data_IF_413697073811
#
_entry.id   IF_413697073811
#
_cell.length_a   1.000
_cell.length_b   1.000
_cell.length_c   1.000
_cell.angle_alpha   90.00
_cell.angle_beta   90.00
_cell.angle_gamma   90.00
#
_symmetry.space_group_name_H-M   'P 1'
#
loop_
_entity.id
_entity.type
_entity.pdbx_description
1 polymer ?
#
# COMPACT_ATOMS: atom_id res chain seq x y z
N UNK A 1 -9.60 18.12 -3.53
CA UNK A 1 -9.54 16.72 -3.75
C UNK A 1 -11.13 16.70 -4.30
N UNK A 2 -11.38 15.69 -4.59
CA UNK A 2 -12.70 15.20 -5.31
C UNK A 2 -13.30 15.03 -4.28
N UNK A 3 -14.86 15.43 -4.20
CA UNK A 3 -15.94 15.42 -3.60
C UNK A 3 -15.70 14.14 -2.72
N UNK A 4 -16.24 14.08 -1.58
CA UNK A 4 -16.32 12.95 -0.51
C UNK A 4 -17.38 11.70 -1.12
N UNK A 5 -16.13 10.71 -1.04
CA UNK A 5 -16.67 8.70 -1.94
C UNK A 5 -18.02 8.29 -0.78
N UNK A 6 -17.92 8.88 0.07
CA UNK A 6 -19.03 8.42 0.99
C UNK A 6 -19.09 7.07 1.63
N UNK A 7 -17.84 6.39 1.71
CA UNK A 7 -17.49 5.29 2.21
C UNK A 7 -18.19 5.84 3.85
N UNK A 8 -18.68 3.95 4.18
CA UNK A 8 -19.42 4.19 6.18
C UNK A 8 -17.81 3.99 6.52
N UNK A 9 -18.00 4.80 7.42
CA UNK A 9 -17.39 4.84 8.92
C UNK A 9 -17.00 3.74 9.44
N UNK A 10 -16.33 3.14 10.51
CA UNK A 10 -16.73 1.85 11.49
C UNK A 10 -17.20 1.16 10.71
N UNK A 11 -17.84 0.66 9.63
CA UNK A 11 -18.68 -0.86 9.29
C UNK A 11 -17.53 -1.39 8.19
N UNK A 12 -17.61 -2.71 8.08
CA UNK A 12 -17.32 -3.79 7.78
C UNK A 12 -17.93 -4.02 6.78
N UNK A 13 -17.39 -4.21 5.72
CA UNK A 13 -18.26 -4.59 4.07
C UNK A 13 -17.61 -4.18 2.61
N UNK A 14 -17.93 -4.90 1.98
CA UNK A 14 -17.65 -5.16 0.55
C UNK A 14 -18.12 -3.67 0.12
N UNK A 15 -17.63 -2.88 -0.65
CA UNK A 15 -17.98 -1.79 -1.27
C UNK A 15 -17.01 -1.25 -2.77
N UNK A 16 -17.91 -1.28 -3.90
CA UNK A 16 -17.73 -0.62 -5.21
C UNK A 16 -17.35 0.63 -5.82
N UNK A 17 -15.92 0.97 -5.94
CA UNK A 17 -15.74 2.54 -6.39
C UNK A 17 -15.64 2.11 -7.74
N UNK A 18 -16.46 2.95 -8.61
CA UNK A 18 -16.56 2.79 -10.10
C UNK A 18 -16.16 4.34 -10.41
N UNK A 19 -16.08 4.32 -11.22
CA UNK A 19 -16.39 6.06 -12.43
C UNK A 19 -14.53 6.58 -12.25
N UNK A 20 -13.55 5.72 -11.52
CA UNK A 20 -12.35 6.36 -11.38
C UNK A 20 -11.43 6.14 -12.80
N UNK A 21 -10.86 6.75 -13.24
CA UNK A 21 -10.22 6.83 -14.19
C UNK A 21 -8.69 6.71 -14.39
N UNK A 22 -8.14 5.66 -14.92
CA UNK A 22 -6.60 5.92 -14.87
C UNK A 22 -5.89 7.09 -15.14
N UNK A 23 -5.04 7.01 -13.60
CA UNK A 23 -4.27 7.77 -12.93
C UNK A 23 -5.15 8.64 -11.92
N UNK A 24 -6.10 8.45 -11.66
CA UNK A 24 -7.36 9.22 -10.48
C UNK A 24 -6.91 7.98 -9.50
N UNK A 25 -6.87 6.91 -9.13
CA UNK A 25 -6.62 5.84 -8.32
C UNK A 25 -6.02 6.80 -7.05
N UNK A 26 -4.91 8.19 -7.25
CA UNK A 26 -4.33 8.15 -6.11
C UNK A 26 -5.57 9.24 -5.40
N UNK A 27 -5.96 10.10 -6.10
CA UNK A 27 -6.89 11.17 -5.81
C UNK A 27 -8.24 10.45 -4.80
N UNK A 28 -8.46 9.04 -5.39
CA UNK A 28 -9.65 7.84 -4.59
C UNK A 28 -8.92 7.59 -3.36
N UNK A 29 -7.65 7.05 -3.46
CA UNK A 29 -6.87 6.62 -1.89
C UNK A 29 -6.92 7.54 -1.23
N UNK A 30 -6.44 8.56 -1.53
CA UNK A 30 -6.25 10.16 -0.20
C UNK A 30 -7.46 10.41 0.18
N UNK A 31 -9.10 10.34 -0.86
CA UNK A 31 -10.39 10.53 -0.20
C UNK A 31 -10.49 9.26 0.71
N UNK A 32 -10.62 8.27 0.39
CA UNK A 32 -10.69 6.92 0.90
C UNK A 32 -9.78 7.22 2.71
N UNK A 33 -8.55 7.08 2.53
CA UNK A 33 -7.69 7.38 3.63
C UNK A 33 -8.35 8.25 4.89
N UNK A 34 -9.09 9.96 3.96
CA UNK A 34 -9.12 10.71 4.88
C UNK A 34 -10.67 10.39 5.14
N UNK A 35 -11.87 9.40 4.77
CA UNK A 35 -12.94 8.98 5.01
C UNK A 35 -12.86 8.10 5.99
N UNK A 36 -12.51 6.59 6.15
CA UNK A 36 -12.62 5.86 6.69
C UNK A 36 -11.00 5.69 7.80
N UNK A 37 -10.39 6.12 7.50
CA UNK A 37 -8.84 5.79 7.87
C UNK A 37 -7.88 6.71 8.54
N UNK A 38 -8.84 7.64 9.52
CA UNK A 38 -8.46 8.97 10.23
C UNK A 38 -6.86 8.38 11.21
N UNK A 39 -7.44 7.54 11.76
CA UNK A 39 -5.88 7.29 12.95
C UNK A 39 -5.10 5.84 12.30
N UNK A 40 -5.68 5.35 10.96
CA UNK A 40 -4.90 3.76 10.97
C UNK A 40 -4.60 3.77 9.26
N UNK A 41 -3.66 2.92 8.86
CA UNK A 41 -3.63 2.73 7.17
C UNK A 41 -4.50 1.99 6.27
N UNK A 42 -4.48 2.38 4.81
CA UNK A 42 -4.59 2.18 4.25
C UNK A 42 -4.17 1.06 3.21
N UNK A 43 -4.39 -0.02 3.15
CA UNK A 43 -3.76 -1.15 2.15
C UNK A 43 -4.39 -1.26 1.14
N UNK A 44 -3.99 -0.59 0.09
CA UNK A 44 -4.23 -0.52 -1.47
C UNK A 44 -3.41 -1.98 -2.19
N UNK A 45 -3.92 -3.14 -2.62
CA UNK A 45 -3.66 -3.94 -3.68
C UNK A 45 -3.72 -3.57 -4.78
N UNK A 46 -2.93 -3.27 -5.26
CA UNK A 46 -2.03 -3.43 -7.06
C UNK A 46 -2.60 -4.58 -7.90
N UNK A 47 -3.20 -4.05 -8.98
CA UNK A 47 -3.48 -6.04 -9.94
C UNK A 47 -1.93 -6.33 -10.27
N UNK A 48 -0.84 -5.07 -10.27
CA UNK A 48 0.32 -5.60 -10.87
C UNK A 48 1.37 -4.47 -10.55
N UNK A 49 2.55 -4.68 -10.56
CA UNK A 49 3.61 -4.12 -9.98
C UNK A 49 4.31 -2.70 -10.80
N UNK A 50 3.52 -2.64 -12.34
CA UNK A 50 3.75 -1.62 -13.27
C UNK A 50 3.00 -0.45 -12.96
N UNK A 51 2.12 -0.58 -12.76
CA UNK A 51 0.90 0.48 -11.96
C UNK A 51 1.76 1.40 -10.71
N UNK A 52 2.52 0.42 -9.75
CA UNK A 52 2.91 1.57 -8.34
C UNK A 52 4.03 2.47 -8.41
N UNK A 53 4.66 2.61 -9.59
CA UNK A 53 5.63 3.62 -9.71
C UNK A 53 4.70 4.93 -10.25
N UNK A 54 3.56 4.65 -10.94
CA UNK A 54 2.58 6.17 -10.96
C UNK A 54 1.62 6.36 -9.89
N UNK A 55 1.08 5.61 -9.30
CA UNK A 55 0.42 5.78 -8.14
C UNK A 55 1.21 6.77 -7.35
N UNK A 56 2.52 5.90 -6.66
CA UNK A 56 3.41 6.73 -5.68
C UNK A 56 3.81 8.35 -6.22
N UNK A 57 4.06 8.66 -7.49
CA UNK A 57 4.10 9.45 -7.55
C UNK A 57 3.28 10.55 -7.93
N UNK A 58 1.57 9.91 -8.54
CA UNK A 58 0.64 10.79 -8.06
C UNK A 58 0.30 11.29 -6.29
N UNK A 59 0.18 10.05 -6.02
CA UNK A 59 0.48 10.44 -4.03
C UNK A 59 1.09 11.26 -3.65
N UNK A 60 1.86 11.31 -4.06
CA UNK A 60 3.40 12.57 -3.97
C UNK A 60 2.59 13.89 -4.01
N UNK A 61 2.63 14.12 -5.18
CA UNK A 61 2.07 15.53 -5.74
C UNK A 61 0.48 15.93 -5.09
N UNK A 62 -0.45 14.88 -4.93
CA UNK A 62 -1.89 15.04 -4.53
C UNK A 62 -1.65 15.11 -2.93
N UNK A 63 -1.32 14.47 -2.12
CA UNK A 63 -0.87 14.44 -0.71
C UNK A 63 0.46 14.13 -0.33
N UNK A 64 1.44 15.09 -0.69
CA UNK A 64 2.73 15.18 -0.06
C UNK A 64 3.11 14.75 1.82
N UNK A 65 2.36 15.14 2.25
CA UNK A 65 2.06 14.74 4.25
C UNK A 65 1.56 13.45 4.45
N UNK A 66 0.83 12.56 3.06
CA UNK A 66 0.68 11.96 3.54
C UNK A 66 1.45 10.60 3.47
N UNK A 67 1.69 9.80 4.31
CA UNK A 67 3.16 8.70 4.78
C UNK A 67 2.73 7.62 3.87
N UNK A 68 3.56 7.15 2.58
CA UNK A 68 2.81 5.86 1.61
C UNK A 68 4.53 4.76 1.93
N UNK A 69 3.98 3.72 2.08
CA UNK A 69 4.47 2.53 2.53
C UNK A 69 4.71 1.32 0.94
N UNK A 70 5.70 1.52 0.42
CA UNK A 70 5.61 0.38 -0.42
C UNK A 70 6.20 -1.01 0.07
N UNK A 71 5.49 -2.01 -0.06
CA UNK A 71 5.45 -3.23 0.36
C UNK A 71 5.85 -3.85 -1.57
N UNK A 72 6.91 -4.18 -2.20
CA UNK A 72 7.38 -4.30 -3.62
C UNK A 72 7.09 -6.32 -3.42
N UNK A 73 7.02 -6.85 -4.99
CA UNK A 73 7.08 -8.35 -4.14
C UNK A 73 8.31 -8.73 -5.13
N UNK A 74 8.53 -10.04 -5.17
CA UNK A 74 10.09 -10.27 -5.09
C UNK A 74 10.72 -10.08 -6.85
N UNK A 75 11.93 -9.70 -6.90
CA UNK A 75 12.10 -9.46 -8.92
C UNK A 75 12.67 -10.83 -9.11
N UNK A 76 12.15 -12.06 -8.72
CA UNK A 76 11.96 -13.44 -9.10
C UNK A 76 10.73 -14.22 -9.21
N UNK A 77 11.11 -15.12 -9.88
CA UNK A 77 9.69 -15.80 -9.99
C UNK A 77 9.58 -17.18 -8.87
N UNK A 78 8.04 -17.75 -8.60
CA UNK A 78 8.05 -18.53 -7.39
C UNK A 78 9.10 -19.95 -7.99
N UNK A 79 9.97 -19.83 -6.89
CA UNK A 79 10.78 -21.35 -7.39
C UNK A 79 11.52 -21.19 -8.31
N UNK A 80 12.22 -20.00 -8.21
CA UNK A 80 13.27 -19.31 -9.16
C UNK A 80 14.43 -19.73 -9.01
N UNK A 81 15.36 -20.31 -9.61
CA UNK A 81 17.02 -20.74 -9.21
C UNK A 81 17.77 -19.29 -8.75
N UNK A 82 17.36 -18.65 -9.23
CA UNK A 82 18.18 -16.99 -8.79
C UNK A 82 17.62 -16.63 -7.11
N UNK A 83 18.03 -16.09 -6.39
CA UNK A 83 17.63 -15.44 -5.42
C UNK A 83 17.54 -13.62 -5.91
N UNK A 84 16.35 -13.22 -4.89
CA UNK A 84 15.71 -12.10 -4.97
C UNK A 84 17.26 -11.31 -5.04
N UNK A 85 17.26 -10.33 -5.98
CA UNK A 85 18.38 -8.78 -6.06
C UNK A 85 18.26 -8.36 -4.67
N UNK A 86 19.43 -7.87 -3.98
CA UNK A 86 19.71 -7.32 -3.08
C UNK A 86 19.11 -6.08 -3.21
N UNK A 87 18.83 -5.26 -4.01
CA UNK A 87 17.65 -3.88 -3.94
C UNK A 87 16.36 -4.48 -3.48
N UNK A 88 15.51 -5.27 -3.88
CA UNK A 88 14.42 -5.74 -3.77
C UNK A 88 14.80 -6.51 -2.28
N UNK A 89 15.23 -7.45 -1.90
CA UNK A 89 14.99 -7.85 -0.55
C UNK A 89 15.57 -6.58 0.62
N UNK A 90 16.41 -5.42 0.42
CA UNK A 90 16.43 -4.21 1.35
C UNK A 90 14.86 -3.39 1.03
N UNK A 91 14.76 -3.09 0.12
CA UNK A 91 13.67 -2.23 0.37
C UNK A 91 12.46 -3.44 0.57
N UNK A 92 12.18 -4.86 0.61
CA UNK A 92 10.60 -5.81 1.24
C UNK A 92 11.11 -5.33 2.92
N UNK A 93 12.99 -5.43 3.11
CA UNK A 93 13.24 -5.14 4.79
C UNK A 93 12.58 -3.97 5.31
N UNK A 94 13.30 -2.99 4.64
CA UNK A 94 12.21 -1.18 4.80
C UNK A 94 10.85 -1.22 5.10
N UNK A 95 10.43 -2.10 3.90
CA UNK A 95 8.68 -1.60 3.99
C UNK A 95 8.01 -2.40 5.50
N UNK A 96 8.92 -3.55 5.76
CA UNK A 96 8.58 -4.38 6.81
C UNK A 96 8.37 -3.93 7.83
N UNK A 97 9.98 -3.82 8.44
CA UNK A 97 10.00 -2.75 9.14
C UNK A 97 9.43 -1.56 9.75
N UNK A 98 9.32 -0.77 8.44
CA UNK A 98 8.23 0.41 8.33
C UNK A 98 6.61 -0.03 9.10
N UNK A 99 5.83 -0.86 8.58
CA UNK A 99 4.93 -1.60 8.94
C UNK A 99 4.72 -1.80 10.21
N UNK A 100 5.71 -2.57 10.41
CA UNK A 100 6.13 -2.85 11.93
C UNK A 100 5.72 -1.51 13.14
N UNK A 101 6.54 -0.43 12.89
CA UNK A 101 6.47 0.83 13.00
C UNK A 101 5.09 1.31 13.47
N UNK A 102 4.25 1.14 12.23
CA UNK A 102 3.15 1.71 12.02
C UNK A 102 1.98 0.67 12.91
N UNK A 103 2.41 -0.11 13.18
CA UNK A 103 1.50 -1.60 13.64
C UNK A 103 1.90 -0.94 15.08
N UNK A 104 2.91 -0.52 15.98
CA UNK A 104 3.00 -0.32 17.52
C UNK A 104 2.32 1.41 17.16
N UNK A 105 2.73 2.00 16.31
CA UNK A 105 1.88 3.55 16.64
C UNK A 105 1.10 3.78 15.29
N UNK A 106 -0.13 3.11 14.93
CA UNK A 106 -1.10 3.27 14.13
C UNK A 106 -1.23 5.15 13.81
N UNK A 107 -1.40 5.31 12.62
CA UNK A 107 -1.34 6.85 12.17
C UNK A 107 -1.69 6.67 10.55
N UNK A 108 -2.64 7.24 10.17
CA UNK A 108 -3.18 7.87 8.43
C UNK A 108 -1.69 7.30 7.49
N UNK A 109 -1.99 6.28 6.37
CA UNK A 109 -0.94 6.10 5.91
C UNK A 109 -1.60 4.89 4.56
N UNK A 110 -1.10 4.79 3.89
CA UNK A 110 -1.25 4.07 2.43
C UNK A 110 -0.27 3.18 2.57
N UNK A 111 -0.56 2.12 2.61
CA UNK A 111 0.33 0.87 2.25
C UNK A 111 -0.11 0.33 0.62
N UNK A 112 0.80 0.49 -0.50
CA UNK A 112 0.78 0.18 -1.61
C UNK A 112 1.45 -1.67 -2.05
N UNK A 113 0.76 -2.87 -2.15
CA UNK A 113 1.53 -3.72 -2.76
C UNK A 113 0.73 -4.21 -3.55
N UNK A 114 0.66 -4.98 -3.97
CA UNK A 114 0.28 -6.05 -5.20
C UNK A 114 -0.15 -7.51 -4.58
N UNK A 115 -0.85 -8.27 -5.42
CA UNK A 115 -1.07 -9.32 -5.19
C UNK A 115 -0.43 -10.40 -4.66
N UNK A 116 0.32 -10.36 -6.06
CA UNK A 116 1.53 -11.40 -6.07
C UNK A 116 2.25 -10.80 -4.28
N UNK A 117 2.99 -10.06 -4.03
CA UNK A 117 3.72 -9.32 -3.26
C UNK A 117 2.36 -9.61 -1.38
N UNK A 118 1.58 -9.43 -1.04
CA UNK A 118 0.48 -9.90 -0.63
C UNK A 118 0.09 -11.44 0.18
N UNK A 119 0.36 -11.99 -1.06
CA UNK A 119 -0.27 -13.80 -0.93
C UNK A 119 1.22 -14.43 -0.59
N UNK A 120 2.17 -13.54 -0.61
CA UNK A 120 3.68 -14.66 -0.18
C UNK A 120 3.84 -14.30 1.73
N UNK A 121 4.18 -15.44 2.27
CA UNK A 121 4.16 -15.50 3.50
C UNK A 121 5.47 -14.69 3.86
N UNK A 122 5.76 -14.07 5.17
CA UNK A 122 6.71 -12.96 5.80
C UNK A 122 6.99 -13.50 7.09
N UNK A 123 7.97 -13.54 7.13
CA UNK A 123 8.51 -13.94 8.60
C UNK A 123 7.66 -13.27 9.82
N UNK A 124 7.53 -13.47 10.76
CA UNK A 124 6.68 -13.02 12.24
C UNK A 124 7.48 -11.81 12.41
N UNK A 125 6.89 -10.36 13.07
CA UNK A 125 7.52 -9.06 13.25
C UNK A 125 8.42 -9.51 13.93
N UNK A 126 8.77 -9.95 15.35
CA UNK A 126 9.21 -10.93 16.59
C UNK A 126 10.68 -10.82 15.75
N UNK A 127 10.70 -11.11 14.63
CA UNK A 127 12.11 -11.85 13.58
C UNK A 127 12.81 -10.60 12.89
N UNK A 128 12.29 -9.63 12.74
CA UNK A 128 12.89 -8.14 12.00
C UNK A 128 12.80 -6.94 12.46
N UNK A 129 12.42 -7.15 14.29
CA UNK A 129 12.45 -5.92 14.89
C UNK A 129 13.76 -6.34 15.73
#
# INVERSE_FOLDING_TARGET
LIPTIGLPKGRTGQFILDGVADGYEALALVQTALEIAPDKPVLFVARDGQRLPSIIEALSFVAPGLPVLELPAWDCLPYDRVSPGSDAAAKRLDALTAMIALAKKPHRAVILTTANALLQRIPPAELVE
#
